data_IF_032126912995
#
_entry.id   IF_032126912995
#
_cell.length_a   1.000
_cell.length_b   1.000
_cell.length_c   1.000
_cell.angle_alpha   90.00
_cell.angle_beta   90.00
_cell.angle_gamma   90.00
#
_symmetry.space_group_name_H-M   'P 1'
#
loop_
_entity.id
_entity.type
_entity.pdbx_description
1 polymer ?
#
# COMPACT_ATOMS: atom_id res chain seq x y z
N UNK A 1 2.61 -3.76 -23.82
CA UNK A 1 3.70 -3.96 -23.72
C UNK A 1 4.69 -3.23 -23.03
N UNK A 2 5.70 -3.33 -21.99
CA UNK A 2 6.08 -2.42 -21.23
C UNK A 2 5.31 -1.86 -20.12
N UNK A 3 4.70 -2.44 -19.48
CA UNK A 3 3.57 -1.96 -18.14
C UNK A 3 4.04 -2.38 -17.25
N UNK A 4 5.13 -3.26 -17.23
CA UNK A 4 5.66 -3.37 -15.79
C UNK A 4 7.22 -2.29 -15.90
N UNK A 5 7.30 -2.20 -17.10
CA UNK A 5 8.65 -0.92 -16.81
C UNK A 5 8.46 0.56 -16.50
N UNK A 6 7.11 0.96 -17.34
CA UNK A 6 6.32 1.86 -16.74
C UNK A 6 5.93 1.91 -14.97
N UNK A 7 5.12 0.78 -14.77
CA UNK A 7 4.70 0.58 -13.56
C UNK A 7 6.22 0.91 -11.62
N UNK A 8 7.13 0.16 -12.78
CA UNK A 8 8.33 0.45 -12.12
C UNK A 8 9.08 2.07 -11.81
N UNK A 9 9.38 2.78 -13.04
CA UNK A 9 9.56 3.80 -13.45
C UNK A 9 8.50 4.46 -12.40
N UNK A 10 7.22 4.50 -12.25
CA UNK A 10 6.09 5.04 -11.62
C UNK A 10 6.84 4.88 -10.06
N UNK A 11 7.07 3.61 -9.23
CA UNK A 11 7.59 3.45 -8.37
C UNK A 11 9.08 4.12 -7.47
N UNK A 12 9.84 3.96 -8.70
CA UNK A 12 11.06 4.92 -8.35
C UNK A 12 10.76 6.34 -8.17
N UNK A 13 9.84 7.15 -8.76
CA UNK A 13 8.97 8.09 -9.06
C UNK A 13 8.42 8.95 -7.68
N UNK A 14 8.19 7.63 -6.99
CA UNK A 14 7.31 7.90 -5.31
C UNK A 14 8.20 7.82 -4.51
N UNK A 15 8.33 9.10 -4.12
CA UNK A 15 9.36 9.37 -2.43
C UNK A 15 8.97 10.32 -1.83
N UNK A 16 9.40 10.51 -0.51
CA UNK A 16 8.37 11.43 0.31
C UNK A 16 8.10 12.78 0.60
N UNK A 17 9.24 13.40 -0.52
CA UNK A 17 9.10 14.48 -1.25
C UNK A 17 8.02 14.56 -2.28
N UNK A 18 7.52 13.98 -2.80
CA UNK A 18 6.56 14.21 -4.15
C UNK A 18 5.10 14.22 -3.03
N UNK A 19 4.48 15.62 -3.67
CA UNK A 19 3.35 15.34 -3.05
C UNK A 19 1.98 14.22 -3.09
N UNK A 20 0.95 14.07 -2.28
CA UNK A 20 0.75 12.29 -2.44
C UNK A 20 -0.47 12.41 -3.93
N UNK A 21 -1.01 13.96 -3.93
CA UNK A 21 -2.26 14.51 -4.35
C UNK A 21 -2.10 14.64 -5.80
N UNK A 22 -0.71 14.50 -6.29
CA UNK A 22 0.42 14.53 -7.67
C UNK A 22 0.27 13.00 -8.15
N UNK A 23 0.66 12.13 -7.05
CA UNK A 23 0.63 10.79 -7.36
C UNK A 23 -0.52 9.76 -7.71
N UNK A 24 -1.41 10.58 -6.88
CA UNK A 24 -2.75 10.01 -6.81
C UNK A 24 -3.45 9.66 -7.84
N UNK A 25 -3.53 10.55 -8.97
CA UNK A 25 -4.32 10.64 -10.04
C UNK A 25 -3.82 9.14 -11.14
N UNK A 26 -2.93 8.70 -10.93
CA UNK A 26 -2.03 7.89 -11.78
C UNK A 26 -2.06 6.57 -11.13
N UNK A 27 -1.86 6.11 -9.55
CA UNK A 27 -2.46 5.16 -9.09
C UNK A 27 -3.90 4.78 -8.99
N UNK A 28 -5.09 5.67 -9.25
CA UNK A 28 -6.18 5.83 -9.31
C UNK A 28 -6.50 4.88 -10.65
N UNK A 29 -5.39 5.35 -11.74
CA UNK A 29 -5.78 5.04 -13.28
C UNK A 29 -4.89 3.66 -13.62
N UNK A 30 -3.79 3.27 -12.78
CA UNK A 30 -3.06 1.88 -12.57
C UNK A 30 -4.38 0.92 -12.32
N UNK A 31 -5.08 1.47 -10.78
CA UNK A 31 -6.16 0.33 -10.22
C UNK A 31 -7.11 -0.09 -11.18
N UNK A 32 -8.10 1.32 -11.48
CA UNK A 32 -9.19 1.16 -12.49
C UNK A 32 -8.39 0.18 -13.89
N UNK A 33 -6.80 0.31 -14.75
CA UNK A 33 -7.01 -0.46 -15.75
C UNK A 33 -6.80 -1.72 -15.20
N UNK A 34 -5.88 -2.24 -14.53
CA UNK A 34 -4.91 -3.41 -14.11
C UNK A 34 -5.38 -4.22 -13.12
N UNK A 35 -6.78 -3.62 -12.30
CA UNK A 35 -6.78 -4.28 -11.11
C UNK A 35 -8.46 -4.57 -11.21
N UNK A 36 -8.75 -5.45 -12.29
CA UNK A 36 -10.50 -5.42 -12.20
C UNK A 36 -10.75 -7.13 -12.86
N UNK A 37 -11.93 -7.57 -12.71
CA UNK A 37 -11.99 -8.83 -12.90
C UNK A 37 -12.09 -9.08 -14.22
N UNK A 38 -11.57 -8.14 -15.46
CA UNK A 38 -11.85 -8.46 -16.96
C UNK A 38 -10.61 -8.69 -17.17
N UNK A 39 -9.47 -8.44 -16.33
CA UNK A 39 -7.70 -8.20 -16.81
C UNK A 39 -7.64 -9.81 -17.02
N UNK A 40 -6.54 -10.26 -17.55
CA UNK A 40 -6.02 -11.67 -16.70
C UNK A 40 -5.41 -11.84 -15.37
N UNK A 41 -5.22 -12.28 -14.71
CA UNK A 41 -4.93 -12.33 -13.49
C UNK A 41 -3.21 -12.36 -13.08
N UNK A 42 -2.24 -12.28 -14.08
CA UNK A 42 -1.07 -12.33 -13.77
C UNK A 42 -1.33 -10.31 -14.06
N UNK A 43 -2.03 -10.08 -14.73
CA UNK A 43 -2.08 -8.38 -15.07
C UNK A 43 -2.32 -7.83 -13.82
N UNK A 44 -3.64 -8.38 -12.81
CA UNK A 44 -3.96 -7.90 -11.50
C UNK A 44 -3.14 -8.10 -10.29
N UNK A 45 -2.21 -9.66 -10.74
CA UNK A 45 -1.31 -9.28 -9.85
C UNK A 45 0.15 -8.16 -9.77
N UNK A 46 0.38 -8.28 -11.00
CA UNK A 46 1.16 -7.12 -11.42
C UNK A 46 0.73 -5.61 -10.68
N UNK A 47 -0.21 -5.17 -11.13
CA UNK A 47 -1.28 -4.33 -10.83
C UNK A 47 -1.37 -3.89 -9.33
N UNK A 48 -1.57 -4.65 -8.79
CA UNK A 48 -2.00 -4.87 -7.11
C UNK A 48 -0.27 -4.68 -6.25
N UNK A 49 1.05 -5.43 -6.93
CA UNK A 49 1.53 -5.36 -6.54
C UNK A 49 2.51 -4.13 -6.43
N UNK A 50 2.35 -3.40 -7.82
CA UNK A 50 2.53 -2.15 -8.33
C UNK A 50 1.93 -1.07 -7.52
N UNK A 51 0.98 -0.98 -7.43
CA UNK A 51 0.11 0.16 -6.13
C UNK A 51 0.71 -0.28 -4.58
N UNK A 52 1.10 -1.26 -4.13
CA UNK A 52 1.88 -2.03 -3.09
C UNK A 52 3.11 -0.73 -2.99
N UNK A 53 3.74 -1.71 -3.76
CA UNK A 53 5.24 -0.38 -3.76
C UNK A 53 5.09 1.35 -3.72
N UNK A 54 4.01 1.94 -4.35
CA UNK A 54 3.90 3.12 -4.37
C UNK A 54 3.10 3.34 -2.99
N UNK A 55 1.70 2.67 -2.33
CA UNK A 55 1.52 2.89 -1.20
C UNK A 55 2.50 2.72 0.16
N UNK A 56 3.71 1.46 -0.09
CA UNK A 56 4.53 1.67 0.91
C UNK A 56 5.79 2.64 1.33
N UNK A 57 6.27 3.93 -0.18
CA UNK A 57 6.77 5.21 0.24
C UNK A 57 5.87 6.39 0.25
N UNK A 58 4.85 6.17 -0.51
CA UNK A 58 3.78 7.34 0.08
C UNK A 58 2.35 6.60 0.46
N UNK A 59 2.10 7.53 1.79
CA UNK A 59 1.14 7.39 2.61
C UNK A 59 -0.40 8.36 2.31
N UNK A 60 -1.41 8.02 2.17
CA UNK A 60 -2.54 8.90 2.03
C UNK A 60 -2.81 8.77 0.73
N UNK A 61 -1.99 7.62 -0.30
CA UNK A 61 -2.80 7.82 -1.81
C UNK A 61 -4.20 6.91 -2.10
N UNK A 62 -4.11 6.26 -0.82
CA UNK A 62 -5.55 5.63 -0.87
C UNK A 62 -6.43 5.90 -0.23
N UNK A 63 -7.71 5.76 -0.69
CA UNK A 63 -8.71 5.97 1.03
C UNK A 63 -9.35 4.26 1.21
N UNK A 64 -10.22 4.66 2.16
CA UNK A 64 -11.00 3.13 2.84
C UNK A 64 -11.36 2.37 1.95
N UNK A 65 -12.43 3.30 1.00
CA UNK A 65 -13.28 2.57 -0.05
C UNK A 65 -12.29 1.76 -1.31
N UNK A 66 -11.48 2.78 -1.92
CA UNK A 66 -10.36 2.04 -2.38
C UNK A 66 -9.69 0.67 -1.65
N UNK A 67 -8.88 0.63 -0.61
CA UNK A 67 -8.51 0.00 0.05
C UNK A 67 -9.06 -1.19 0.03
N UNK A 68 -10.55 -0.93 0.66
CA UNK A 68 -11.29 -2.51 0.81
C UNK A 68 -11.56 -2.76 -0.58
N UNK A 69 -12.16 -2.26 -1.77
CA UNK A 69 -11.88 -2.70 -3.05
C UNK A 69 -10.55 -3.32 -3.60
N UNK A 70 -9.46 -3.56 -3.57
CA UNK A 70 -7.92 -3.60 -3.54
C UNK A 70 -8.02 -4.90 -2.39
N UNK A 71 -8.31 -5.14 -1.12
CA UNK A 71 -8.39 -5.91 -0.33
C UNK A 71 -9.52 -6.92 -0.79
N UNK A 72 -10.63 -6.84 -1.46
CA UNK A 72 -11.39 -7.72 -2.16
C UNK A 72 -10.48 -8.98 -2.40
N UNK A 73 -9.86 -8.71 -3.75
CA UNK A 73 -8.66 -9.41 -4.16
C UNK A 73 -8.38 -10.61 -3.11
N UNK A 74 -8.23 -10.67 -2.06
CA UNK A 74 -7.81 -11.73 -1.32
C UNK A 74 -8.44 -12.87 -1.29
N UNK A 75 -9.81 -12.98 -1.81
CA UNK A 75 -10.78 -14.00 -2.30
C UNK A 75 -10.24 -14.51 -3.65
N UNK A 76 -9.66 -13.63 -4.78
CA UNK A 76 -9.41 -14.11 -5.94
C UNK A 76 -9.36 -15.23 -6.09
N UNK A 77 -9.68 -15.81 -7.64
CA UNK A 77 -9.57 -17.47 -7.83
C UNK A 77 -7.76 -17.46 -8.17
N UNK A 78 -7.40 -16.85 -8.58
CA UNK A 78 -5.93 -17.05 -8.76
C UNK A 78 -5.04 -16.85 -7.10
N UNK A 79 -4.40 -17.79 -7.02
CA UNK A 79 -3.20 -17.55 -5.97
C UNK A 79 -2.43 -16.48 -5.86
N UNK A 80 -1.93 -16.26 -7.23
CA UNK A 80 -0.89 -14.98 -6.92
C UNK A 80 -1.65 -13.41 -6.45
N UNK A 81 -2.80 -13.64 -7.53
CA UNK A 81 -3.79 -12.10 -7.28
C UNK A 81 -4.08 -11.95 -5.20
N UNK A 82 -4.50 -13.03 -5.21
CA UNK A 82 -4.57 -13.47 -3.50
C UNK A 82 -3.45 -13.16 -2.92
N UNK A 83 -2.27 -13.44 -3.31
CA UNK A 83 -1.14 -12.97 -2.41
C UNK A 83 -0.63 -12.00 -2.14
N UNK A 84 -1.03 -10.91 -3.30
CA UNK A 84 -0.72 -9.36 -4.05
C UNK A 84 -1.75 -8.93 -2.64
N UNK A 85 -2.88 -9.16 -2.81
CA UNK A 85 -3.81 -8.56 -2.33
C UNK A 85 -3.89 -8.13 -0.76
N UNK A 86 -2.91 -9.78 -0.23
CA UNK A 86 -2.36 -10.14 1.02
C UNK A 86 -1.49 -9.17 1.56
N UNK A 87 -0.49 -9.41 0.67
CA UNK A 87 0.78 -8.18 0.13
C UNK A 87 0.75 -6.92 0.57
N UNK A 88 -0.34 -6.68 -0.27
CA UNK A 88 -1.21 -4.93 0.02
C UNK A 88 -1.86 -4.71 2.08
N UNK A 89 -2.62 -5.66 1.85
CA UNK A 89 -3.13 -5.45 3.31
C UNK A 89 -2.06 -5.46 4.67
N UNK A 90 -1.13 -6.72 4.20
CA UNK A 90 0.17 -6.25 5.37
C UNK A 90 1.10 -5.07 5.48
N UNK A 91 1.20 -4.54 4.23
CA UNK A 91 1.93 -3.13 4.13
C UNK A 91 0.89 -1.74 5.07
N UNK A 92 -0.43 -1.82 4.48
CA UNK A 92 -1.41 -1.17 5.37
C UNK A 92 -1.22 -1.62 6.76
N UNK A 93 -1.47 -2.86 7.50
CA UNK A 93 -1.32 -3.20 9.01
C UNK A 93 -0.04 -2.50 9.55
N UNK A 94 1.31 -1.75 9.09
CA UNK A 94 2.56 -1.28 9.71
C UNK A 94 2.21 -0.24 8.92
N UNK A 95 1.62 0.37 8.22
CA UNK A 95 1.85 1.64 7.52
C UNK A 95 0.83 2.77 8.30
N UNK A 96 -0.73 2.35 7.81
CA UNK A 96 -1.86 2.65 8.52
C UNK A 96 -3.00 2.03 8.37
N UNK A 97 -2.67 1.43 9.86
CA UNK A 97 -4.14 0.07 9.71
C UNK A 97 -5.40 1.07 9.77
N UNK A 98 -5.60 1.98 10.79
CA UNK A 98 -6.52 2.93 10.90
C UNK A 98 -7.32 2.62 9.54
N UNK A 99 -6.71 2.80 7.71
CA UNK A 99 -7.63 2.93 7.23
C UNK A 99 -8.24 1.29 6.68
N UNK A 100 -7.58 0.34 7.22
CA UNK A 100 -8.03 -1.11 6.92
C UNK A 100 -9.52 -1.07 7.83
N UNK A 101 -10.26 -2.11 7.42
CA UNK A 101 -11.15 -2.50 7.73
C UNK A 101 -11.29 -3.21 8.92
N UNK A 102 -11.82 -3.50 10.08
CA UNK A 102 -11.19 -3.64 11.50
C UNK A 102 -10.99 -5.31 11.51
N UNK A 103 -11.27 -6.22 10.57
CA UNK A 103 -11.70 -7.38 10.38
C UNK A 103 -10.03 -7.81 9.44
N UNK A 104 -9.77 -6.88 8.78
CA UNK A 104 -8.36 -7.14 8.48
C UNK A 104 -7.19 -6.28 9.49
N UNK A 105 -7.37 -5.94 10.39
CA UNK A 105 -6.04 -5.23 10.85
C UNK A 105 -5.19 -6.06 11.27
N UNK A 106 -5.61 -7.20 11.67
CA UNK A 106 -4.92 -8.69 12.67
C UNK A 106 -4.91 -8.06 14.06
N UNK A 107 -4.24 -8.89 14.70
CA UNK A 107 -3.78 -8.48 16.53
C UNK A 107 -3.21 -7.63 16.69
N UNK A 108 -1.92 -7.48 15.88
CA UNK A 108 -0.63 -6.55 16.33
C UNK A 108 -1.00 -5.23 15.81
N UNK A 109 -1.71 -5.04 15.16
CA UNK A 109 -2.13 -3.49 14.36
C UNK A 109 -2.91 -2.89 15.40
N UNK A 110 -4.40 -4.28 15.63
CA UNK A 110 -5.36 -3.76 16.61
C UNK A 110 -5.08 -3.45 17.77
N UNK A 111 -3.71 -4.12 18.49
CA UNK A 111 -2.90 -4.03 19.77
C UNK A 111 -1.93 -2.55 19.73
N UNK A 112 -1.73 -2.54 18.32
CA UNK A 112 -1.07 -0.90 18.83
C UNK A 112 -1.76 0.37 18.40
N UNK A 113 -3.25 0.27 17.64
CA UNK A 113 -3.66 1.32 17.81
C UNK A 113 -4.32 1.55 19.24
N UNK A 114 -4.61 0.47 19.42
CA UNK A 114 -5.10 0.78 20.84
C UNK A 114 -3.78 0.99 22.18
N UNK A 115 -3.01 0.85 22.05
CA UNK A 115 -1.44 1.49 22.68
C UNK A 115 -1.70 3.24 22.47
N UNK A 116 -2.01 3.26 21.11
CA UNK A 116 -1.54 4.60 20.70
C UNK A 116 -0.39 5.01 19.88
N UNK A 117 0.44 3.61 19.82
CA UNK A 117 1.54 3.59 19.15
C UNK A 117 2.05 3.92 17.39
N UNK A 118 0.78 3.68 17.32
CA UNK A 118 0.62 4.35 15.56
C UNK A 118 -0.12 5.51 15.38
N UNK A 119 0.59 6.71 15.08
CA UNK A 119 0.36 7.67 14.46
C UNK A 119 -0.05 7.79 12.96
N UNK A 120 -1.33 8.03 12.15
CA UNK A 120 -1.55 8.19 11.25
C UNK A 120 -0.12 8.92 10.16
N UNK A 121 0.41 8.41 9.14
CA UNK A 121 1.50 8.87 8.91
C UNK A 121 1.04 10.33 8.22
N UNK A 122 1.76 11.46 7.96
CA UNK A 122 1.16 12.74 7.52
C UNK A 122 2.79 12.92 6.65
N UNK A 123 2.03 13.68 5.12
CA UNK A 123 2.82 13.97 4.23
C UNK A 123 4.36 14.80 4.76
N UNK A 124 5.67 14.69 4.08
CA UNK A 124 6.77 15.19 4.94
C UNK A 124 7.10 14.78 6.23
N UNK A 125 6.42 13.94 6.63
CA UNK A 125 6.97 13.46 8.10
C UNK A 125 8.05 12.75 7.86
N UNK A 126 9.63 12.42 8.21
CA UNK A 126 10.53 11.58 8.48
C UNK A 126 10.25 10.53 9.43
N UNK A 127 10.25 9.48 9.28
CA UNK A 127 9.83 8.27 10.31
C UNK A 127 11.77 8.77 11.30
N UNK A 128 11.74 9.80 11.79
CA UNK A 128 13.19 9.67 12.57
C UNK A 128 13.44 8.77 13.20
N UNK A 129 14.03 7.68 12.76
CA UNK A 129 14.15 6.63 13.93
C UNK A 129 15.31 7.18 15.29
N UNK A 130 14.82 7.39 16.52
CA UNK A 130 15.37 7.72 17.16
C UNK A 130 16.35 6.65 18.03
N UNK A 131 16.67 5.53 17.70
CA UNK A 131 17.57 4.67 17.87
C UNK A 131 18.52 4.90 16.28
N UNK A 132 19.68 5.04 16.87
CA UNK A 132 20.97 5.23 16.08
C UNK A 132 21.08 3.60 16.78
N UNK A 133 21.17 2.66 16.11
CA UNK A 133 21.79 1.39 16.95
C UNK A 133 23.49 1.29 17.00
N UNK A 134 23.67 1.60 18.23
CA UNK A 134 25.43 1.37 18.45
C UNK A 134 25.76 3.06 19.10
N UNK A 135 25.71 3.89 19.75
CA UNK A 135 26.05 5.02 20.42
C UNK A 135 25.78 4.66 21.46
N UNK A 136 26.53 3.66 22.70
CA UNK A 136 26.99 3.76 23.79
C UNK A 136 27.80 4.95 23.99
N UNK A 137 27.65 5.75 24.79
CA UNK A 137 28.66 7.04 25.44
C UNK A 137 28.77 6.58 27.01
#
# INVERSE_FOLDING_TARGET
KDVTQVLACLVEACHMQVPPDDIRPVVLHVMKTFVNEVVAAEVIEVGLNGIREVCARSVNILNEEELADLAGFRKFKNKGVQMAAKGLINTYREVDPQLLHRSLRGREATMAISRGDIQAPEYGMTLVSDTIDGLDL
#
